data_IF_592095133934
#
_entry.id   IF_592095133934
#
_cell.length_a   1.000
_cell.length_b   1.000
_cell.length_c   1.000
_cell.angle_alpha   90.00
_cell.angle_beta   90.00
_cell.angle_gamma   90.00
#
_symmetry.space_group_name_H-M   'P 1'
#
loop_
_entity.id
_entity.type
_entity.pdbx_description
1 polymer ?
#
# COMPACT_ATOMS: atom_id res chain seq x y z
N UNK A 1 6.20 35.90 -108.48
CA UNK A 1 5.88 37.76 -109.17
C UNK A 1 5.05 37.98 -108.17
N UNK A 2 5.35 39.35 -107.24
CA UNK A 2 4.56 40.47 -106.20
C UNK A 2 3.68 39.65 -105.68
N UNK A 3 3.65 40.24 -104.22
CA UNK A 3 4.10 41.53 -103.55
C UNK A 3 3.89 41.35 -102.08
N UNK A 4 4.48 40.52 -101.03
CA UNK A 4 4.02 41.39 -99.48
C UNK A 4 3.91 42.77 -99.66
N UNK A 5 2.78 42.94 -99.29
CA UNK A 5 2.20 44.31 -98.15
C UNK A 5 1.29 44.60 -98.44
N UNK A 6 0.21 44.79 -96.99
CA UNK A 6 -0.18 45.75 -96.21
C UNK A 6 -0.98 45.43 -95.85
N UNK A 7 -1.00 44.80 -93.92
CA UNK A 7 -0.87 46.21 -92.97
C UNK A 7 -2.65 45.34 -92.26
N UNK A 8 -2.64 44.62 -91.37
CA UNK A 8 -2.66 45.67 -90.32
C UNK A 8 -3.80 46.36 -89.83
N UNK A 9 -5.16 45.64 -89.68
CA UNK A 9 -5.96 46.18 -89.63
C UNK A 9 -7.18 45.54 -89.34
N UNK A 10 -6.47 44.13 -88.72
CA UNK A 10 -8.30 43.20 -88.20
C UNK A 10 -7.90 42.76 -86.62
N UNK A 11 -6.86 43.04 -85.69
CA UNK A 11 -6.61 42.31 -84.39
C UNK A 11 -7.09 43.65 -84.04
N UNK A 12 -8.31 44.80 -83.73
CA UNK A 12 -8.73 46.03 -82.85
C UNK A 12 -10.34 46.03 -83.07
N UNK A 13 -10.87 44.56 -83.08
CA UNK A 13 -12.16 44.33 -82.35
C UNK A 13 -12.70 42.79 -82.12
N UNK A 14 -11.98 42.78 -81.04
CA UNK A 14 -12.21 41.36 -80.21
C UNK A 14 -11.85 41.66 -78.46
N UNK A 15 -12.50 43.10 -77.81
CA UNK A 15 -11.90 43.18 -76.48
C UNK A 15 -13.00 44.00 -75.88
N UNK A 16 -14.22 42.62 -75.40
CA UNK A 16 -14.97 42.45 -75.05
C UNK A 16 -15.67 41.13 -74.36
N UNK A 17 -15.63 40.84 -72.98
CA UNK A 17 -15.85 39.77 -72.59
C UNK A 17 -15.07 38.36 -72.39
N UNK A 18 -14.22 38.75 -71.80
CA UNK A 18 -13.95 38.09 -70.38
C UNK A 18 -14.21 38.32 -69.31
N UNK A 19 -15.47 37.68 -69.03
CA UNK A 19 -16.15 37.64 -67.81
C UNK A 19 -15.13 37.11 -66.66
N UNK A 20 -14.45 37.38 -65.90
CA UNK A 20 -13.61 37.09 -64.75
C UNK A 20 -14.49 36.96 -63.99
N UNK A 21 -14.30 34.81 -63.81
CA UNK A 21 -14.93 34.40 -63.10
C UNK A 21 -14.20 34.63 -61.20
N UNK A 22 -13.02 34.91 -61.17
CA UNK A 22 -12.83 35.23 -60.10
C UNK A 22 -12.90 36.79 -59.41
N UNK A 23 -13.63 37.40 -58.28
CA UNK A 23 -13.07 38.43 -57.86
C UNK A 23 -11.99 39.09 -57.28
N UNK A 24 -11.37 40.25 -57.51
CA UNK A 24 -10.33 40.23 -56.85
C UNK A 24 -9.92 40.53 -55.28
N UNK A 25 -9.07 40.05 -54.96
CA UNK A 25 -8.19 39.88 -53.29
C UNK A 25 -8.78 40.69 -52.60
N UNK A 26 -9.04 42.21 -53.01
CA UNK A 26 -10.16 43.35 -51.94
C UNK A 26 -11.05 42.82 -51.87
N UNK A 27 -11.95 42.56 -53.32
CA UNK A 27 -13.35 42.25 -53.19
C UNK A 27 -13.81 40.54 -52.25
N UNK A 28 -12.54 39.55 -52.30
CA UNK A 28 -12.68 38.60 -51.76
C UNK A 28 -12.44 39.14 -50.30
N UNK A 29 -12.01 40.08 -49.89
CA UNK A 29 -11.91 40.52 -48.35
C UNK A 29 -13.41 41.06 -47.70
N UNK A 30 -14.36 41.39 -48.77
CA UNK A 30 -15.38 41.90 -48.50
C UNK A 30 -16.85 41.01 -48.22
N UNK A 31 -16.42 40.14 -48.85
CA UNK A 31 -17.23 39.10 -48.65
C UNK A 31 -17.65 37.97 -48.05
N UNK A 32 -16.02 37.71 -47.26
CA UNK A 32 -15.62 37.58 -45.89
C UNK A 32 -15.40 38.06 -44.77
N UNK A 33 -16.36 39.18 -45.10
CA UNK A 33 -16.63 39.95 -43.43
C UNK A 33 -17.37 39.16 -42.90
N UNK A 34 -17.23 37.91 -42.33
CA UNK A 34 -18.24 37.61 -41.34
C UNK A 34 -17.93 38.22 -39.70
N UNK A 35 -19.47 38.92 -40.05
CA UNK A 35 -19.84 39.22 -38.50
C UNK A 35 -20.05 37.93 -37.59
N UNK A 36 -19.11 38.77 -35.97
CA UNK A 36 -19.12 37.41 -35.31
C UNK A 36 -20.24 37.50 -34.92
N UNK A 37 -21.25 36.39 -34.84
CA UNK A 37 -22.28 36.28 -34.10
C UNK A 37 -22.41 36.52 -32.17
N UNK A 38 -21.24 36.67 -32.44
CA UNK A 38 -20.61 36.46 -30.55
C UNK A 38 -20.49 38.17 -30.26
N UNK A 39 -20.43 38.32 -28.91
CA UNK A 39 -19.80 39.35 -28.15
C UNK A 39 -20.99 40.63 -28.74
N UNK A 40 -22.23 40.24 -28.68
CA UNK A 40 -23.57 41.31 -29.32
C UNK A 40 -23.94 41.68 -27.91
N UNK A 41 -24.67 43.00 -27.94
CA UNK A 41 -25.50 43.80 -27.34
C UNK A 41 -26.80 43.09 -26.57
N UNK A 42 -26.72 42.13 -25.55
CA UNK A 42 -27.51 41.38 -25.06
C UNK A 42 -27.62 39.69 -25.24
N UNK A 43 -26.46 39.57 -25.85
CA UNK A 43 -26.29 38.13 -25.98
C UNK A 43 -26.76 37.15 -25.23
N UNK A 44 -26.37 37.85 -23.67
CA UNK A 44 -27.07 36.61 -22.76
C UNK A 44 -28.23 36.17 -22.93
N UNK A 45 -29.30 37.54 -23.50
CA UNK A 45 -30.97 36.89 -23.60
C UNK A 45 -31.31 35.68 -23.82
N UNK A 46 -30.03 35.33 -25.31
CA UNK A 46 -30.25 34.32 -26.48
C UNK A 46 -30.27 33.14 -25.29
N UNK A 47 -30.74 31.72 -26.15
CA UNK A 47 -30.82 30.71 -25.92
C UNK A 47 -28.90 30.23 -25.84
N UNK A 48 -28.39 29.67 -24.53
CA UNK A 48 -27.43 28.97 -24.96
C UNK A 48 -27.22 28.10 -25.79
N UNK A 49 -25.80 28.30 -26.60
CA UNK A 49 -25.20 27.63 -28.34
C UNK A 49 -23.94 27.33 -28.04
N UNK A 50 -24.06 25.76 -28.23
CA UNK A 50 -22.59 25.52 -28.28
C UNK A 50 -21.90 26.28 -29.18
N UNK A 51 -22.51 26.08 -30.54
CA UNK A 51 -21.53 26.93 -31.81
C UNK A 51 -21.20 28.24 -31.38
N UNK A 52 -21.70 29.26 -31.28
CA UNK A 52 -21.76 30.43 -30.69
C UNK A 52 -20.97 30.56 -29.80
N UNK A 53 -21.01 30.28 -28.31
CA UNK A 53 -20.33 30.29 -27.37
C UNK A 53 -19.24 29.70 -27.19
N UNK A 54 -18.91 28.36 -27.20
CA UNK A 54 -17.95 28.11 -26.95
C UNK A 54 -16.99 27.26 -28.49
N UNK A 55 -17.69 27.03 -29.44
CA UNK A 55 -16.69 26.44 -30.53
C UNK A 55 -15.93 27.87 -31.28
N UNK A 56 -17.29 28.88 -31.73
CA UNK A 56 -16.52 30.41 -31.83
C UNK A 56 -16.24 31.24 -31.16
N UNK A 57 -16.48 31.16 -29.87
CA UNK A 57 -15.59 32.00 -28.96
C UNK A 57 -15.25 30.87 -27.52
N UNK A 58 -14.41 31.44 -26.61
CA UNK A 58 -14.07 30.71 -25.52
C UNK A 58 -15.25 30.85 -23.89
N UNK A 59 -15.92 29.72 -23.89
CA UNK A 59 -16.95 30.07 -22.75
C UNK A 59 -16.25 29.02 -21.80
N UNK A 60 -17.45 29.80 -20.66
CA UNK A 60 -17.14 29.37 -19.14
C UNK A 60 -17.61 28.22 -19.02
N UNK A 61 -17.69 27.53 -17.72
CA UNK A 61 -18.40 26.12 -17.02
C UNK A 61 -20.15 26.69 -17.34
N UNK A 62 -20.15 28.02 -16.72
CA UNK A 62 -21.97 28.26 -16.30
C UNK A 62 -22.14 28.07 -17.58
N UNK A 63 -21.57 29.30 -18.59
CA UNK A 63 -22.43 28.83 -20.05
C UNK A 63 -22.17 27.73 -20.76
N UNK A 64 -21.25 26.62 -20.43
CA UNK A 64 -21.45 25.55 -20.73
C UNK A 64 -22.44 24.77 -20.08
N UNK A 65 -22.62 25.16 -19.05
CA UNK A 65 -24.14 24.21 -18.21
C UNK A 65 -25.58 24.60 -18.33
N UNK A 66 -25.73 26.08 -19.41
CA UNK A 66 -26.77 26.72 -19.99
C UNK A 66 -27.10 25.87 -21.46
N UNK A 67 -25.99 25.12 -21.61
CA UNK A 67 -25.97 24.53 -23.17
C UNK A 67 -26.38 23.01 -22.87
N UNK A 68 -26.28 22.43 -22.13
CA UNK A 68 -26.75 21.06 -21.37
C UNK A 68 -27.54 20.95 -20.50
N UNK A 69 -28.54 20.01 -20.93
CA UNK A 69 -29.50 20.06 -20.08
C UNK A 69 -29.09 19.28 -18.90
N UNK A 70 -28.42 18.40 -18.12
CA UNK A 70 -27.24 17.64 -17.62
C UNK A 70 -26.53 17.70 -17.12
N UNK A 71 -26.11 17.76 -15.95
CA UNK A 71 -24.69 18.37 -15.58
C UNK A 71 -23.86 17.36 -15.78
N UNK A 72 -24.03 16.32 -16.16
CA UNK A 72 -23.22 14.85 -16.45
C UNK A 72 -23.11 15.04 -18.32
N UNK A 73 -24.18 15.58 -19.04
CA UNK A 73 -23.59 15.99 -20.21
C UNK A 73 -22.85 17.24 -20.44
N UNK A 74 -23.15 17.99 -19.62
CA UNK A 74 -22.12 19.23 -19.30
C UNK A 74 -20.68 19.02 -19.06
N UNK A 75 -20.36 18.18 -18.12
CA UNK A 75 -19.21 18.19 -17.67
C UNK A 75 -18.39 16.75 -19.01
N UNK A 76 -19.19 15.82 -19.29
CA UNK A 76 -18.72 15.65 -20.60
C UNK A 76 -17.99 16.16 -21.95
N UNK A 77 -18.58 17.37 -22.25
CA UNK A 77 -18.66 18.50 -23.16
C UNK A 77 -17.19 19.18 -22.49
N UNK A 78 -16.95 19.46 -21.44
CA UNK A 78 -16.23 20.04 -20.53
C UNK A 78 -14.91 19.97 -20.27
N UNK A 79 -14.90 18.42 -20.02
CA UNK A 79 -13.52 17.37 -20.09
C UNK A 79 -12.75 17.52 -20.92
N UNK A 80 -13.69 17.46 -22.01
CA UNK A 80 -13.08 17.81 -23.80
C UNK A 80 -12.69 18.98 -24.32
N UNK A 81 -13.46 20.03 -23.68
CA UNK A 81 -13.18 21.36 -24.18
C UNK A 81 -11.54 21.82 -23.63
N UNK A 82 -11.59 21.23 -22.14
CA UNK A 82 -10.48 21.79 -21.85
C UNK A 82 -9.42 21.21 -21.92
N UNK A 83 -8.49 20.00 -21.95
CA UNK A 83 -7.85 19.49 -22.24
C UNK A 83 -7.70 18.21 -23.63
N UNK A 84 -8.79 17.91 -23.99
CA UNK A 84 -9.14 16.99 -25.43
C UNK A 84 -9.68 15.74 -24.70
N UNK A 85 -9.85 14.71 -25.82
CA UNK A 85 -10.69 13.49 -25.17
C UNK A 85 -9.60 12.67 -24.98
N UNK A 86 -9.14 12.43 -24.09
CA UNK A 86 -8.21 10.96 -23.18
C UNK A 86 -9.04 9.54 -23.61
N UNK A 87 -10.33 9.68 -23.83
CA UNK A 87 -10.50 8.45 -25.15
C UNK A 87 -10.45 8.11 -26.02
N UNK A 88 -9.66 8.48 -26.68
CA UNK A 88 -8.95 8.51 -28.26
C UNK A 88 -7.86 8.08 -28.65
N UNK A 89 -7.63 6.85 -28.86
CA UNK A 89 -7.96 5.93 -29.27
C UNK A 89 -8.69 4.80 -29.10
N UNK A 90 -9.53 5.19 -27.78
CA UNK A 90 -10.66 4.26 -27.11
C UNK A 90 -8.72 3.41 -26.41
N UNK A 91 -8.72 3.49 -25.22
CA UNK A 91 -7.63 3.15 -24.43
C UNK A 91 -8.42 1.60 -23.57
N UNK A 92 -9.65 1.56 -23.75
CA UNK A 92 -10.48 0.71 -22.97
C UNK A 92 -10.43 -0.79 -23.97
N UNK A 93 -10.02 -1.54 -22.85
CA UNK A 93 -10.14 -3.23 -24.21
C UNK A 93 -11.56 -3.47 -24.27
N UNK A 94 -11.86 -4.19 -22.91
CA UNK A 94 -13.18 -4.76 -22.89
C UNK A 94 -14.13 -3.81 -21.61
N UNK A 95 -13.90 -2.34 -22.08
CA UNK A 95 -15.00 -1.19 -21.27
C UNK A 95 -15.38 -0.25 -22.22
N UNK A 96 -16.09 0.64 -21.34
CA UNK A 96 -16.89 2.14 -21.82
C UNK A 96 -15.59 2.71 -21.14
N UNK A 97 -14.75 3.88 -22.00
CA UNK A 97 -14.14 4.80 -21.43
C UNK A 97 -15.00 6.36 -20.89
N UNK A 98 -14.75 6.49 -20.01
CA UNK A 98 -15.33 8.00 -19.47
C UNK A 98 -13.90 8.98 -19.37
N UNK A 99 -13.97 10.01 -19.62
CA UNK A 99 -13.31 10.91 -19.27
C UNK A 99 -13.02 12.01 -19.05
N UNK A 100 -12.41 12.73 -18.28
CA UNK A 100 -12.27 13.15 -16.95
C UNK A 100 -11.20 14.40 -17.13
N UNK A 101 -11.32 15.95 -16.27
CA UNK A 101 -10.08 17.14 -16.83
C UNK A 101 -9.05 15.74 -15.88
N UNK A 102 -7.88 15.91 -16.72
CA UNK A 102 -6.51 15.35 -16.60
C UNK A 102 -6.07 13.67 -16.43
N UNK A 103 -7.26 12.99 -16.92
CA UNK A 103 -7.23 11.74 -16.54
C UNK A 103 -8.66 11.44 -17.60
N UNK A 104 -8.86 9.66 -18.15
CA UNK A 104 -9.68 9.17 -18.15
C UNK A 104 -9.96 7.56 -17.10
N UNK A 105 -11.08 7.07 -17.42
CA UNK A 105 -11.33 5.87 -16.38
C UNK A 105 -12.07 5.03 -17.48
N UNK A 106 -11.68 3.36 -17.23
CA UNK A 106 -12.09 2.32 -17.75
C UNK A 106 -13.32 1.84 -16.70
N UNK A 107 -14.75 1.54 -16.95
CA UNK A 107 -16.04 0.88 -16.80
C UNK A 107 -15.43 -0.25 -17.73
N UNK A 108 -15.43 -1.45 -16.86
CA UNK A 108 -15.08 -2.59 -17.27
C UNK A 108 -16.62 -3.55 -17.39
N UNK A 109 -16.50 -4.18 -18.45
CA UNK A 109 -17.63 -5.52 -18.55
C UNK A 109 -17.48 -6.38 -17.87
N UNK A 110 -18.46 -6.92 -18.18
CA UNK A 110 -19.23 -8.38 -16.66
C UNK A 110 -17.95 -9.20 -17.09
N UNK A 111 -16.99 -9.73 -16.15
CA UNK A 111 -15.76 -10.63 -16.47
C UNK A 111 -14.36 -10.11 -16.67
N UNK A 112 -14.30 -8.34 -16.56
CA UNK A 112 -12.80 -8.18 -16.73
C UNK A 112 -12.48 -6.97 -15.56
N UNK A 113 -11.44 -6.95 -15.96
CA UNK A 113 -11.19 -6.14 -14.60
C UNK A 113 -9.47 -5.00 -14.84
N UNK A 114 -8.81 -4.32 -14.45
CA UNK A 114 -7.92 -3.74 -14.53
C UNK A 114 -8.00 -2.33 -14.99
N UNK A 115 -7.06 -1.46 -15.00
CA UNK A 115 -6.93 -0.05 -15.56
C UNK A 115 -7.97 0.18 -16.73
N UNK A 116 -7.55 -1.02 -17.94
CA UNK A 116 -7.95 -0.99 -18.57
C UNK A 116 -8.83 -1.89 -19.54
N UNK A 117 -9.35 -2.57 -18.32
CA UNK A 117 -9.87 -3.70 -18.77
C UNK A 117 -9.20 -5.13 -19.76
N UNK A 118 -8.23 -5.01 -19.02
CA UNK A 118 -7.52 -6.10 -20.02
C UNK A 118 -7.33 -7.05 -19.72
N UNK A 119 -7.71 -7.39 -18.67
CA UNK A 119 -7.57 -9.12 -17.55
C UNK A 119 -8.74 -9.45 -17.27
N UNK A 120 -8.78 -11.05 -17.72
CA UNK A 120 -10.21 -11.75 -16.67
C UNK A 120 -10.26 -11.47 -15.40
N UNK A 121 -11.66 -11.42 -14.72
CA UNK A 121 -11.75 -11.53 -12.88
C UNK A 121 -11.61 -12.81 -12.95
N UNK A 122 -10.82 -13.40 -12.49
CA UNK A 122 -10.31 -14.94 -11.66
C UNK A 122 -11.66 -15.08 -9.97
N UNK A 123 -11.58 -13.95 -9.72
CA UNK A 123 -12.39 -13.82 -8.17
C UNK A 123 -13.00 -13.23 -8.24
N UNK A 124 -14.00 -13.21 -7.21
CA UNK A 124 -15.34 -12.34 -7.07
C UNK A 124 -15.25 -11.50 -5.92
N UNK A 125 -14.74 -12.37 -4.84
CA UNK A 125 -14.79 -12.44 -3.49
C UNK A 125 -13.31 -12.50 -3.00
N UNK A 126 -13.36 -12.31 -1.50
CA UNK A 126 -11.76 -12.73 -0.90
C UNK A 126 -11.94 -13.72 -0.23
N UNK A 127 -12.58 -14.89 -0.26
CA UNK A 127 -12.62 -16.01 0.20
C UNK A 127 -11.98 -16.76 -0.17
N UNK A 128 -11.66 -16.72 -1.31
CA UNK A 128 -10.67 -18.04 -1.96
C UNK A 128 -9.58 -17.51 -2.31
N UNK A 129 -7.60 -17.62 -2.04
CA UNK A 129 -6.71 -17.29 -2.45
C UNK A 129 -6.57 -15.72 -2.15
N UNK A 130 -7.47 -15.14 -1.14
CA UNK A 130 -7.55 -13.34 -0.52
C UNK A 130 -7.97 -12.96 -2.05
N UNK A 131 -8.80 -13.55 -2.75
CA UNK A 131 -9.02 -13.07 -4.11
C UNK A 131 -8.35 -12.75 -4.81
N UNK A 132 -6.96 -13.25 -5.35
CA UNK A 132 -6.14 -13.18 -5.80
C UNK A 132 -5.32 -11.66 -4.93
N UNK A 133 -5.55 -11.26 -4.64
CA UNK A 133 -4.95 -9.59 -4.13
C UNK A 133 -3.51 -10.27 -3.43
N UNK A 134 -2.39 -9.10 -4.15
CA UNK A 134 -1.43 -9.87 -3.49
C UNK A 134 -1.05 -8.87 -1.71
N UNK A 135 -1.46 -8.18 -1.66
CA UNK A 135 -1.53 -8.21 -0.05
C UNK A 135 -2.97 -8.11 0.55
N UNK A 136 -3.90 -7.04 0.26
CA UNK A 136 -5.37 -6.56 1.26
C UNK A 136 -6.27 -7.06 0.01
N UNK A 137 -7.27 -7.59 0.62
CA UNK A 137 -8.41 -8.01 -0.52
C UNK A 137 -9.85 -7.45 0.67
N UNK A 138 -10.65 -6.63 0.27
CA UNK A 138 -12.00 -6.69 0.67
C UNK A 138 -13.04 -7.07 -0.22
N UNK A 139 -13.87 -7.14 0.16
CA UNK A 139 -15.15 -7.60 -0.30
C UNK A 139 -16.25 -5.95 -0.67
N UNK A 140 -16.69 -6.16 -1.63
CA UNK A 140 -17.69 -5.37 -2.17
C UNK A 140 -19.21 -5.60 -2.58
N UNK A 141 -19.59 -5.81 -1.31
CA UNK A 141 -21.30 -6.70 -1.59
C UNK A 141 -21.68 -5.96 -2.53
N UNK A 142 -22.12 -4.86 -2.52
CA UNK A 142 -22.63 -3.67 -3.62
C UNK A 142 -22.83 -3.70 -4.91
N UNK A 143 -21.40 -4.25 -5.42
CA UNK A 143 -20.78 -4.67 -6.82
C UNK A 143 -20.77 -5.87 -7.05
N UNK A 144 -21.00 -6.97 -6.03
CA UNK A 144 -20.64 -8.05 -6.26
C UNK A 144 -19.05 -8.75 -6.70
N UNK A 145 -18.18 -7.76 -6.45
CA UNK A 145 -17.03 -7.82 -6.74
C UNK A 145 -15.92 -7.88 -5.38
N UNK A 146 -14.81 -8.06 -5.48
CA UNK A 146 -13.49 -7.76 -4.39
C UNK A 146 -12.60 -6.84 -4.89
N UNK A 147 -12.19 -6.09 -4.00
CA UNK A 147 -11.17 -4.68 -4.02
C UNK A 147 -10.01 -5.01 -3.39
N UNK A 148 -8.69 -5.23 -4.34
CA UNK A 148 -7.24 -5.11 -3.68
C UNK A 148 -6.98 -3.93 -3.18
N UNK A 149 -5.84 -3.98 -1.85
CA UNK A 149 -5.30 -2.97 -1.84
C UNK A 149 -3.76 -3.21 -1.45
N UNK A 150 -3.04 -2.47 -1.13
CA UNK A 150 -1.56 -2.77 -0.43
C UNK A 150 -1.11 -2.19 0.82
N UNK A 151 0.02 -2.91 0.96
CA UNK A 151 0.85 -2.31 2.04
C UNK A 151 1.31 -0.57 2.17
N UNK A 152 1.19 -0.12 3.00
CA UNK A 152 2.53 1.09 3.29
C UNK A 152 3.61 1.00 2.18
N UNK A 153 4.12 1.70 1.72
CA UNK A 153 5.03 2.01 0.69
C UNK A 153 5.06 1.15 -0.33
N UNK A 154 3.64 0.25 -1.28
CA UNK A 154 3.43 -0.36 -2.06
C UNK A 154 1.94 0.64 -3.22
N UNK A 155 2.28 0.29 -4.03
CA UNK A 155 1.25 0.80 -5.07
C UNK A 155 0.52 -0.24 -6.13
N UNK A 156 -0.59 -0.72 -5.91
CA UNK A 156 -1.44 -1.20 -6.61
C UNK A 156 -1.25 -0.92 -8.10
N UNK A 157 -1.25 -2.21 -8.72
CA UNK A 157 -0.81 -2.17 -10.38
C UNK A 157 -1.78 -2.04 -11.09
N UNK A 158 -2.18 -1.72 -12.25
CA UNK A 158 -3.29 -1.85 -13.58
C UNK A 158 -3.57 -2.68 -13.51
N UNK A 159 -3.26 -3.89 -13.17
CA UNK A 159 -4.16 -5.55 -13.01
C UNK A 159 -5.10 -5.74 -11.80
N UNK A 160 -4.72 -4.41 -11.35
CA UNK A 160 -6.31 -4.41 -9.89
C UNK A 160 -5.96 -5.49 -8.67
N UNK A 161 -4.77 -6.17 -8.67
CA UNK A 161 -4.45 -7.40 -8.05
C UNK A 161 -2.83 -7.06 -7.10
N UNK A 162 -1.82 -7.15 -8.28
CA UNK A 162 -0.39 -6.63 -7.49
C UNK A 162 -0.40 -5.67 -7.14
N UNK A 163 0.98 -5.98 -6.29
CA UNK A 163 1.49 -4.73 -5.51
C UNK A 163 3.04 -4.41 -5.79
N UNK A 164 3.30 -3.17 -5.76
CA UNK A 164 5.02 -2.41 -6.66
C UNK A 164 5.19 -1.94 -5.39
N UNK A 165 6.32 -1.95 -4.71
CA UNK A 165 7.05 -1.16 -3.89
C UNK A 165 7.37 0.24 -4.99
N UNK A 166 7.13 1.24 -3.90
CA UNK A 166 7.43 2.85 -4.76
C UNK A 166 8.30 3.57 -3.70
N UNK A 167 8.58 3.30 -2.60
CA UNK A 167 9.69 3.82 -1.67
C UNK A 167 11.11 2.45 -1.56
N UNK A 168 11.70 2.92 -1.05
CA UNK A 168 13.10 2.50 -1.46
C UNK A 168 12.94 1.44 -0.11
N UNK A 169 12.91 1.49 1.55
CA UNK A 169 12.18 0.73 2.06
C UNK A 169 10.19 0.30 2.63
N UNK A 170 9.81 -0.18 1.99
CA UNK A 170 8.69 -0.43 2.25
C UNK A 170 8.57 -1.63 3.33
N UNK A 171 6.79 -1.34 4.17
CA UNK A 171 7.07 -2.32 5.12
C UNK A 171 7.52 -3.51 4.54
N UNK A 172 7.99 -5.09 5.62
CA UNK A 172 8.14 -6.28 5.24
C UNK A 172 8.76 -6.34 3.75
N UNK A 173 9.54 -5.72 3.35
CA UNK A 173 10.36 -6.38 2.60
C UNK A 173 12.08 -5.94 2.60
N UNK A 174 12.87 -6.93 2.52
CA UNK A 174 14.10 -7.21 2.73
C UNK A 174 14.73 -6.17 1.53
N UNK A 175 15.83 -5.42 1.90
CA UNK A 175 16.81 -5.09 1.24
C UNK A 175 18.09 -5.97 0.89
N UNK A 176 18.32 -6.88 -0.06
CA UNK A 176 19.22 -7.66 -0.27
C UNK A 176 20.38 -7.16 -1.07
N UNK A 177 21.99 -7.31 -0.53
CA UNK A 177 22.85 -6.38 -1.59
C UNK A 177 23.31 -7.22 -2.59
N UNK A 178 22.43 -8.28 -2.96
CA UNK A 178 22.93 -9.50 -4.22
C UNK A 178 21.57 -9.99 -5.10
N UNK A 179 20.78 -9.15 -6.23
CA UNK A 179 19.91 -9.67 -6.91
C UNK A 179 19.64 -10.72 -7.31
N UNK A 180 20.85 -11.86 -7.46
CA UNK A 180 20.96 -12.85 -7.95
C UNK A 180 20.02 -14.27 -6.59
N UNK A 181 20.11 -13.79 -5.61
CA UNK A 181 19.70 -14.26 -4.14
C UNK A 181 18.35 -14.42 -4.37
N UNK A 182 17.54 -13.81 -5.12
CA UNK A 182 16.07 -13.83 -5.74
C UNK A 182 15.26 -15.23 -5.54
N UNK A 183 16.08 -16.34 -5.56
CA UNK A 183 15.92 -17.72 -5.74
C UNK A 183 15.66 -18.36 -4.64
N UNK A 184 15.95 -17.75 -3.34
CA UNK A 184 15.61 -17.87 -2.50
C UNK A 184 15.55 -17.19 -1.10
N UNK A 185 14.19 -16.73 -0.75
CA UNK A 185 13.85 -15.81 -0.29
C UNK A 185 13.45 -16.19 1.29
N UNK A 186 13.94 -17.66 1.63
CA UNK A 186 13.69 -18.24 2.62
C UNK A 186 14.99 -17.21 3.77
N UNK A 187 14.71 -16.60 4.87
CA UNK A 187 15.60 -16.54 5.91
C UNK A 187 16.26 -17.64 5.93
N UNK A 188 17.96 -17.43 5.96
CA UNK A 188 18.31 -19.07 5.66
C UNK A 188 18.00 -19.70 6.99
N UNK A 189 16.87 -19.93 7.81
CA UNK A 189 16.54 -21.02 8.78
C UNK A 189 16.72 -22.29 8.62
N UNK A 190 18.19 -22.48 8.94
CA UNK A 190 18.91 -24.13 8.90
C UNK A 190 18.70 -24.22 10.31
N UNK A 191 18.23 -25.44 11.07
CA UNK A 191 17.82 -25.97 11.81
C UNK A 191 18.57 -25.46 13.28
N UNK A 192 17.51 -23.60 13.65
CA UNK A 192 17.92 -23.03 14.56
C UNK A 192 19.15 -22.53 14.65
N UNK A 193 19.85 -22.38 13.70
CA UNK A 193 21.41 -21.64 14.01
C UNK A 193 21.17 -19.91 13.62
N UNK A 194 21.93 -19.58 14.19
CA UNK A 194 22.13 -17.88 13.87
C UNK A 194 22.13 -17.31 12.80
N UNK A 195 20.59 -16.36 12.46
CA UNK A 195 20.33 -15.61 11.46
C UNK A 195 21.67 -14.53 11.11
N UNK A 196 21.65 -13.67 9.66
CA UNK A 196 22.08 -12.81 9.40
C UNK A 196 21.81 -11.40 9.42
N UNK A 197 23.08 -10.69 10.02
CA UNK A 197 22.34 -9.20 10.35
C UNK A 197 21.51 -8.13 9.34
N UNK A 198 20.74 -8.05 9.57
CA UNK A 198 19.52 -7.57 8.51
C UNK A 198 18.11 -8.71 8.36
N UNK A 199 18.12 -9.84 8.43
CA UNK A 199 17.19 -10.72 8.30
C UNK A 199 15.69 -10.51 9.88
N UNK A 200 16.00 -9.28 10.15
CA UNK A 200 15.02 -8.82 11.10
C UNK A 200 15.33 -7.89 11.31
N UNK A 201 14.99 -6.66 10.07
CA UNK A 201 15.27 -5.36 10.23
C UNK A 201 14.17 -4.69 11.21
N UNK A 202 12.79 -5.19 11.61
CA UNK A 202 11.97 -4.40 12.64
C UNK A 202 12.54 -4.49 14.10
N UNK A 203 13.45 -5.60 14.23
CA UNK A 203 13.61 -6.18 15.52
C UNK A 203 13.99 -4.93 16.66
N UNK A 204 13.51 -5.04 17.27
CA UNK A 204 13.73 -3.82 19.03
C UNK A 204 14.50 -4.37 19.75
N UNK A 205 15.58 -3.76 20.34
CA UNK A 205 16.13 -3.73 21.40
C UNK A 205 15.89 -2.63 22.43
N UNK A 206 14.74 -3.24 23.51
CA UNK A 206 14.11 -2.47 24.15
C UNK A 206 15.24 -2.22 25.48
N UNK A 207 15.31 -1.21 26.26
CA UNK A 207 16.57 -0.78 27.14
C UNK A 207 16.30 0.13 28.14
N UNK A 208 16.31 0.21 29.31
CA UNK A 208 16.80 1.44 30.38
C UNK A 208 17.68 2.61 30.07
N UNK A 209 17.51 3.23 30.93
CA UNK A 209 17.97 4.48 30.18
C UNK A 209 19.63 4.52 30.81
N UNK A 210 19.54 3.25 31.66
CA UNK A 210 20.55 3.14 32.22
C UNK A 210 21.46 1.78 31.21
N UNK A 211 20.95 1.19 30.39
CA UNK A 211 21.30 0.40 28.97
C UNK A 211 21.30 -0.52 29.77
N UNK A 212 20.40 -1.38 30.66
CA UNK A 212 20.36 -2.53 30.93
C UNK A 212 19.02 -3.40 29.73
N UNK A 213 19.35 -4.37 29.13
CA UNK A 213 18.14 -5.04 28.52
C UNK A 213 17.18 -5.50 29.01
N UNK A 214 15.90 -5.30 28.57
CA UNK A 214 14.58 -5.46 29.58
C UNK A 214 13.77 -6.84 28.47
N UNK A 215 13.77 -6.35 27.49
CA UNK A 215 12.70 -6.89 26.37
C UNK A 215 13.48 -6.73 24.79
N UNK A 216 12.42 -7.67 23.71
CA UNK A 216 12.36 -7.14 22.61
C UNK A 216 11.55 -5.63 21.82
N UNK A 217 11.30 -5.67 21.07
CA UNK A 217 9.95 -5.03 20.03
C UNK A 217 9.94 -5.03 18.81
N UNK A 218 8.79 -4.21 18.15
CA UNK A 218 8.26 -4.21 17.04
C UNK A 218 8.60 -2.80 16.06
N UNK A 219 9.35 -2.83 15.28
CA UNK A 219 8.93 -1.42 14.23
C UNK A 219 7.86 -1.21 13.66
N UNK A 220 7.04 -0.74 13.32
CA UNK A 220 5.76 -0.78 12.81
C UNK A 220 5.44 0.37 11.93
N UNK A 221 5.99 1.72 12.41
CA UNK A 221 6.22 2.73 11.93
C UNK A 221 7.24 3.78 12.30
N UNK A 222 7.71 4.63 11.26
CA UNK A 222 8.97 5.20 11.56
C UNK A 222 9.18 5.64 12.75
N UNK A 223 8.08 6.53 14.15
CA UNK A 223 7.96 7.05 15.14
C UNK A 223 7.19 6.18 16.20
N UNK A 224 7.09 4.88 16.04
CA UNK A 224 6.31 3.84 16.54
C UNK A 224 6.74 2.71 16.87
N UNK A 225 7.07 1.65 17.72
CA UNK A 225 7.48 0.26 18.36
C UNK A 225 5.89 0.23 19.21
N UNK A 226 6.06 -1.42 18.71
CA UNK A 226 5.42 -2.40 19.61
C UNK A 226 6.14 -3.21 20.34
N UNK A 227 5.25 -3.49 21.66
CA UNK A 227 6.15 -4.50 22.68
C UNK A 227 4.86 -5.20 23.13
N UNK A 228 5.05 -5.86 24.33
CA UNK A 228 4.62 -6.49 25.78
C UNK A 228 4.34 -5.16 26.69
N UNK A 229 2.77 -4.98 27.23
CA UNK A 229 2.89 -4.00 28.29
C UNK A 229 3.94 -4.51 29.31
N UNK A 230 3.92 -5.88 29.98
CA UNK A 230 4.36 -5.97 30.94
C UNK A 230 5.91 -5.59 31.15
N UNK A 231 6.48 -5.20 30.17
CA UNK A 231 8.02 -4.73 29.82
C UNK A 231 7.99 -3.51 30.15
N UNK A 232 6.65 -2.53 30.69
CA UNK A 232 7.11 -1.44 30.87
C UNK A 232 6.64 -0.80 32.25
N UNK A 233 6.01 -1.97 33.20
CA UNK A 233 5.41 -1.57 34.11
C UNK A 233 6.18 -0.74 35.52
N UNK A 234 7.36 -1.04 35.18
CA UNK A 234 8.71 -0.55 36.06
C UNK A 234 9.24 0.07 35.56
N UNK A 235 9.35 0.76 34.69
CA UNK A 235 9.97 1.51 33.99
C UNK A 235 10.26 3.25 33.98
N UNK A 236 11.15 3.82 34.50
CA UNK A 236 10.74 5.32 34.27
C UNK A 236 11.07 5.84 33.10
N UNK A 237 12.40 5.36 32.20
CA UNK A 237 12.75 6.18 30.69
C UNK A 237 13.32 4.90 30.55
N UNK A 238 13.08 4.88 29.07
CA UNK A 238 13.46 3.74 27.93
C UNK A 238 14.11 4.68 27.04
N UNK A 239 14.65 3.43 26.33
CA UNK A 239 15.81 3.70 24.70
C UNK A 239 15.33 2.17 23.92
N UNK A 240 14.99 2.35 22.54
CA UNK A 240 15.57 1.36 21.71
C UNK A 240 16.34 1.62 21.13
N UNK A 241 17.07 0.23 20.71
CA UNK A 241 18.21 0.30 19.72
C UNK A 241 17.57 -0.16 18.11
N UNK A 242 17.98 -0.31 16.74
CA UNK A 242 17.56 -0.66 15.96
C UNK A 242 19.06 -0.62 15.26
N UNK A 243 19.00 -2.06 14.59
CA UNK A 243 20.12 -1.94 13.48
C UNK A 243 20.58 -3.08 13.86
N UNK A 244 20.66 -4.10 15.24
CA UNK A 244 21.02 -4.52 16.32
C UNK A 244 20.68 -6.32 15.70
N UNK A 245 22.59 -7.02 15.67
CA UNK A 245 22.48 -8.69 15.50
C UNK A 245 23.14 -8.74 16.97
N UNK A 246 24.18 -8.19 17.38
CA UNK A 246 24.75 -8.73 18.32
C UNK A 246 24.64 -7.54 19.38
N UNK A 247 24.93 -7.85 20.63
CA UNK A 247 24.53 -6.85 22.11
C UNK A 247 25.63 -6.29 22.23
N UNK A 248 26.58 -6.35 21.21
CA UNK A 248 27.70 -5.14 21.51
C UNK A 248 27.68 -4.18 20.53
N UNK A 249 27.97 -3.10 20.68
CA UNK A 249 27.95 -1.90 19.76
C UNK A 249 28.24 -2.58 17.98
N UNK A 250 27.28 -1.11 17.42
CA UNK A 250 27.81 -2.05 15.94
C UNK A 250 27.65 -0.43 15.20
N UNK A 251 28.17 -0.49 14.07
CA UNK A 251 27.90 1.21 13.47
C UNK A 251 26.82 1.40 12.38
N UNK A 252 26.14 0.54 12.41
CA UNK A 252 24.69 1.10 11.47
C UNK A 252 23.58 0.53 12.66
N UNK A 253 23.92 0.93 14.34
CA UNK A 253 22.71 0.78 15.04
C UNK A 253 22.28 2.52 15.21
N UNK A 254 20.65 2.48 15.10
CA UNK A 254 20.49 3.42 15.83
C UNK A 254 19.87 3.39 17.48
N UNK A 255 20.11 4.77 18.43
CA UNK A 255 19.52 4.60 19.62
C UNK A 255 18.65 6.00 19.83
N UNK A 256 17.47 5.33 20.11
CA UNK A 256 16.69 6.94 19.95
C UNK A 256 15.78 6.60 21.23
N UNK A 257 15.49 7.77 21.58
CA UNK A 257 14.60 7.80 23.54
C UNK A 257 13.22 7.74 22.91
N UNK A 258 12.61 7.06 24.15
CA UNK A 258 11.06 6.87 24.09
C UNK A 258 10.73 8.11 25.07
N UNK A 259 9.68 8.80 24.30
CA UNK A 259 9.04 10.20 24.94
C UNK A 259 7.87 9.68 25.09
N UNK A 260 7.13 8.87 24.57
CA UNK A 260 5.55 8.77 25.53
C UNK A 260 5.55 7.31 25.25
N UNK A 261 4.46 6.45 26.39
CA UNK A 261 4.09 5.00 26.53
C UNK A 261 2.76 4.84 26.64
N UNK A 262 2.03 4.07 25.39
CA UNK A 262 0.74 3.64 25.57
C UNK A 262 0.78 2.50 25.93
N UNK A 263 0.55 2.23 27.26
CA UNK A 263 -0.13 0.44 27.73
C UNK A 263 -1.55 0.32 27.02
N UNK A 264 -2.16 -0.88 26.51
CA UNK A 264 -3.43 -1.25 26.45
C UNK A 264 -4.03 -0.90 27.89
N UNK A 265 -5.63 -0.04 27.92
CA UNK A 265 -6.14 -0.05 28.87
C UNK A 265 -6.87 -1.40 29.50
N UNK A 266 -6.65 -1.76 29.09
CA UNK A 266 -7.12 -3.61 29.35
C UNK A 266 -6.77 -4.26 29.82
N UNK A 267 -4.75 -3.83 30.23
CA UNK A 267 -4.29 -4.67 30.33
C UNK A 267 -3.92 -5.34 31.88
N UNK A 268 -4.19 -6.67 31.79
CA UNK A 268 -3.91 -7.05 33.33
C UNK A 268 -2.86 -7.70 33.76
N UNK A 269 -2.12 -7.71 34.50
CA UNK A 269 -0.86 -8.52 35.00
C UNK A 269 -1.22 -10.39 35.24
N UNK A 270 -2.41 -10.29 36.10
CA UNK A 270 -2.73 -11.52 36.42
C UNK A 270 -3.13 -12.55 35.18
N UNK A 271 -3.76 -12.23 34.49
CA UNK A 271 -4.02 -13.26 33.17
C UNK A 271 -3.07 -12.83 32.45
N UNK A 272 -2.05 -11.57 32.13
CA UNK A 272 -1.39 -11.56 30.74
C UNK A 272 -2.21 -11.23 29.70
N UNK A 273 -3.83 -10.63 29.83
CA UNK A 273 -4.26 -10.53 28.78
C UNK A 273 -4.34 -9.05 28.07
N UNK A 274 -4.21 -8.97 26.94
CA UNK A 274 -4.07 -7.58 26.54
C UNK A 274 -2.12 -7.08 26.48
N UNK A 275 -2.20 -7.75 26.64
CA UNK A 275 -0.34 -7.84 26.57
C UNK A 275 0.51 -7.26 25.60
N UNK A 276 0.12 -5.59 25.36
CA UNK A 276 0.45 -5.09 24.24
C UNK A 276 0.81 -3.34 24.70
N UNK A 277 1.62 -3.12 23.83
CA UNK A 277 1.67 -2.03 24.59
C UNK A 277 2.74 -0.67 23.65
N UNK A 278 2.29 0.41 23.12
CA UNK A 278 3.25 0.85 22.16
C UNK A 278 4.41 2.05 22.71
N UNK A 279 5.30 2.50 21.48
CA UNK A 279 6.08 3.58 22.01
C UNK A 279 6.31 4.16 21.09
N UNK A 280 5.94 5.63 21.89
CA UNK A 280 6.12 6.63 20.42
C UNK A 280 7.96 7.40 20.84
N UNK A 281 8.65 7.01 19.78
CA UNK A 281 10.29 7.79 19.90
C UNK A 281 10.00 8.64 19.43
N UNK A 282 10.96 9.37 20.15
CA UNK A 282 11.52 11.12 20.42
C UNK A 282 11.90 11.77 18.84
N UNK A 283 12.41 10.80 17.92
CA UNK A 283 12.83 11.30 16.73
C UNK A 283 12.52 10.03 15.76
N UNK A 284 12.28 10.27 14.40
CA UNK A 284 11.98 9.58 13.67
C UNK A 284 12.91 8.24 13.22
N UNK A 285 12.79 7.06 13.16
CA UNK A 285 13.81 6.03 12.70
C UNK A 285 14.61 6.33 10.72
N UNK A 286 15.31 6.52 10.92
CA UNK A 286 16.22 6.46 9.21
C UNK A 286 16.32 5.52 8.97
N UNK A 287 15.38 5.10 8.25
CA UNK A 287 15.34 3.52 7.30
C UNK A 287 16.51 3.20 6.02
N UNK A 288 16.98 2.03 6.47
CA UNK A 288 18.03 1.74 5.82
C UNK A 288 18.08 -0.21 5.96
N UNK A 289 18.75 -0.61 5.24
CA UNK A 289 18.61 -2.23 5.07
C UNK A 289 18.57 -3.15 6.36
N UNK A 290 19.20 -2.11 7.55
CA UNK A 290 18.95 -2.99 8.92
C UNK A 290 17.98 -2.24 10.12
N UNK A 291 16.95 -1.50 9.39
CA UNK A 291 16.09 -0.61 10.07
C UNK A 291 15.27 -0.09 9.54
N UNK A 292 14.04 -1.23 9.47
CA UNK A 292 13.29 -0.80 8.25
C UNK A 292 11.78 -1.60 9.15
N UNK A 293 10.19 -0.93 8.89
CA UNK A 293 9.25 -1.48 9.68
C UNK A 293 8.37 -3.02 9.19
N UNK A 294 8.03 -3.81 9.79
CA UNK A 294 7.33 -5.00 9.16
C UNK A 294 5.79 -4.51 8.80
N UNK A 295 5.23 -5.14 7.79
CA UNK A 295 3.93 -4.56 7.74
C UNK A 295 2.72 -5.19 8.49
N UNK A 296 1.46 -4.55 8.27
CA UNK A 296 0.52 -5.04 9.77
C UNK A 296 -0.56 -5.34 8.17
N UNK A 297 -0.93 -6.92 8.77
CA UNK A 297 -1.94 -6.89 7.88
C UNK A 297 -3.15 -6.56 8.30
N UNK A 298 -4.49 -6.96 7.46
CA UNK A 298 -5.81 -6.67 7.98
C UNK A 298 -6.10 -7.67 8.62
N UNK A 299 -7.53 -7.37 9.29
CA UNK A 299 -8.22 -8.52 10.32
C UNK A 299 -8.29 -9.51 9.25
N UNK A 300 -8.95 -9.18 8.20
CA UNK A 300 -9.04 -10.57 7.29
C UNK A 300 -8.15 -11.86 6.67
N UNK A 301 -7.42 -10.74 5.85
CA UNK A 301 -5.72 -11.32 5.68
C UNK A 301 -4.98 -12.36 6.90
N UNK A 302 -4.89 -11.78 8.15
CA UNK A 302 -4.48 -12.42 9.34
C UNK A 302 -5.20 -13.42 9.84
N UNK A 303 -6.18 -13.55 9.35
CA UNK A 303 -7.13 -14.68 10.47
C UNK A 303 -7.99 -15.44 9.06
N UNK A 304 -7.67 -15.24 7.85
CA UNK A 304 -8.18 -15.96 6.82
C UNK A 304 -6.77 -16.94 6.38
N UNK A 305 -5.94 -16.26 6.16
CA UNK A 305 -4.52 -17.27 5.78
C UNK A 305 -3.80 -17.05 6.53
N UNK A 306 -3.10 -15.76 7.34
CA UNK A 306 -1.58 -15.94 8.05
C UNK A 306 -1.67 -16.73 9.14
N UNK A 307 -2.75 -16.80 9.83
CA UNK A 307 -3.31 -17.48 11.27
C UNK A 307 -3.66 -19.12 10.85
N UNK A 308 -3.39 -19.66 9.51
CA UNK A 308 -4.25 -20.38 9.43
C UNK A 308 -3.21 -21.71 10.42
N UNK A 309 -3.93 -22.86 10.91
CA UNK A 309 -3.26 -24.01 11.75
C UNK A 309 -2.49 -24.69 10.56
N UNK A 310 -0.86 -24.73 11.73
CA UNK A 310 0.20 -25.47 11.06
C UNK A 310 0.84 -24.56 10.34
N UNK A 311 0.36 -23.42 10.09
CA UNK A 311 1.41 -22.15 9.58
C UNK A 311 2.22 -21.89 10.29
N UNK A 312 3.40 -22.02 9.82
CA UNK A 312 4.86 -21.60 10.34
C UNK A 312 5.07 -20.05 10.54
N UNK A 313 5.67 -20.04 11.51
CA UNK A 313 6.00 -18.40 12.09
C UNK A 313 7.37 -18.43 12.55
N UNK A 314 7.78 -17.22 12.23
CA UNK A 314 9.44 -16.81 12.43
C UNK A 314 8.84 -15.94 13.82
N UNK A 315 10.20 -16.37 14.73
CA UNK A 315 10.14 -15.52 15.78
C UNK A 315 11.63 -14.97 16.05
N UNK A 316 12.05 -14.10 16.64
CA UNK A 316 13.45 -13.67 16.96
C UNK A 316 13.67 -12.83 18.26
N UNK A 317 14.74 -13.05 18.51
CA UNK A 317 15.12 -12.18 19.67
C UNK A 317 16.23 -12.38 20.56
N UNK A 318 17.08 -12.12 21.52
CA UNK A 318 18.02 -12.42 21.92
C UNK A 318 17.69 -13.23 23.57
N UNK A 319 16.54 -13.77 23.77
CA UNK A 319 16.05 -14.39 25.27
C UNK A 319 17.06 -15.20 25.08
N UNK A 320 16.81 -16.16 26.50
CA UNK A 320 17.53 -16.88 27.00
C UNK A 320 17.61 -18.10 26.06
N UNK A 321 18.50 -19.05 26.07
CA UNK A 321 18.20 -20.49 25.95
C UNK A 321 17.70 -21.49 26.25
N UNK A 322 17.07 -21.20 27.29
CA UNK A 322 16.87 -22.60 28.54
C UNK A 322 15.92 -21.85 29.25
N UNK A 323 15.22 -22.37 30.10
CA UNK A 323 14.51 -22.09 31.25
C UNK A 323 15.06 -21.63 32.28
N UNK A 324 16.36 -22.40 32.48
CA UNK A 324 17.30 -22.85 34.28
C UNK A 324 18.42 -21.49 33.68
N UNK A 325 18.50 -20.87 32.51
CA UNK A 325 19.92 -20.13 32.40
C UNK A 325 19.23 -19.22 32.29
N UNK A 326 19.68 -18.05 32.92
CA UNK A 326 19.28 -16.55 32.92
C UNK A 326 20.15 -15.42 31.45
N UNK A 327 21.48 -16.18 31.23
CA UNK A 327 21.86 -15.53 30.08
C UNK A 327 21.62 -15.42 28.75
N UNK A 328 21.28 -14.21 28.08
CA UNK A 328 20.92 -13.67 26.96
C UNK A 328 21.48 -14.37 25.77
N UNK A 329 21.20 -14.16 24.81
CA UNK A 329 21.64 -14.91 23.07
C UNK A 329 22.70 -13.57 22.87
N UNK A 330 24.19 -14.28 22.55
CA UNK A 330 25.19 -12.72 21.82
C UNK A 330 24.88 -12.36 20.79
N UNK A 331 23.94 -13.43 19.91
CA UNK A 331 23.43 -12.83 18.89
C UNK A 331 22.27 -13.02 18.59
N UNK A 332 21.31 -12.61 17.57
CA UNK A 332 19.80 -12.38 17.88
C UNK A 332 20.09 -13.96 16.90
N UNK A 333 18.73 -14.44 17.65
CA UNK A 333 18.17 -16.48 17.55
C UNK A 333 17.07 -16.10 16.69
N UNK A 334 16.48 -16.88 16.19
CA UNK A 334 15.62 -17.62 15.01
C UNK A 334 14.93 -19.00 15.64
N UNK A 335 13.54 -18.81 15.42
CA UNK A 335 13.04 -19.99 15.38
C UNK A 335 11.50 -19.67 14.59
N UNK A 336 10.94 -21.20 14.12
CA UNK A 336 10.44 -21.42 13.22
C UNK A 336 9.59 -22.73 13.79
N UNK A 337 8.06 -22.02 14.51
CA UNK A 337 7.18 -22.33 15.29
C UNK A 337 5.93 -22.66 14.18
N UNK A 338 5.04 -23.90 13.99
CA UNK A 338 3.85 -23.70 13.57
C UNK A 338 2.88 -22.90 14.77
N UNK A 339 1.65 -22.04 13.88
CA UNK A 339 0.69 -21.50 14.76
C UNK A 339 -0.24 -22.71 15.56
N UNK A 340 -0.88 -22.57 16.28
CA UNK A 340 -2.11 -23.94 17.31
C UNK A 340 -3.04 -23.18 17.26
N UNK A 341 -4.55 -24.28 16.49
CA UNK A 341 -5.69 -23.64 17.42
C UNK A 341 -5.69 -23.10 18.73
N UNK A 342 -6.67 -22.16 18.95
CA UNK A 342 -7.00 -21.68 19.72
C UNK A 342 -7.63 -22.93 21.51
N UNK A 343 -8.29 -24.05 20.68
CA UNK A 343 -9.16 -25.29 21.40
C UNK A 343 -7.61 -26.31 21.54
N UNK A 344 -7.23 -26.55 21.23
CA UNK A 344 -5.74 -27.45 20.53
C UNK A 344 -4.92 -26.56 21.89
N UNK A 345 -4.87 -25.69 21.93
CA UNK A 345 -3.92 -24.90 23.16
C UNK A 345 -4.39 -24.66 24.39
N UNK A 346 -5.96 -24.62 24.76
CA UNK A 346 -6.63 -24.12 25.71
C UNK A 346 -6.75 -26.18 26.50
N UNK A 347 -6.42 -27.25 25.75
CA UNK A 347 -6.50 -28.10 26.48
C UNK A 347 -4.97 -28.88 27.04
N UNK A 348 -3.99 -28.28 26.05
CA UNK A 348 -2.51 -28.60 26.97
C UNK A 348 -1.81 -27.58 27.99
N UNK A 349 -2.84 -26.41 27.70
CA UNK A 349 -2.10 -25.05 29.13
C UNK A 349 -3.08 -25.35 30.01
N UNK A 350 -2.16 -24.99 31.12
CA UNK A 350 -2.92 -24.81 32.41
C UNK A 350 -3.77 -23.69 32.98
N UNK A 351 -3.36 -22.56 32.44
CA UNK A 351 -3.79 -21.34 32.23
C UNK A 351 -4.86 -20.74 31.36
N UNK A 352 -5.71 -20.25 31.37
CA UNK A 352 -6.46 -19.86 30.46
C UNK A 352 -6.21 -18.66 29.63
N UNK A 353 -6.70 -19.78 28.21
CA UNK A 353 -6.17 -18.67 26.82
C UNK A 353 -7.64 -17.90 26.07
N UNK A 354 -6.96 -16.60 26.27
CA UNK A 354 -8.11 -15.71 25.56
C UNK A 354 -8.37 -15.56 24.20
N UNK A 355 -9.11 -14.95 23.78
CA UNK A 355 -9.45 -14.58 22.10
C UNK A 355 -8.32 -13.56 21.53
N UNK A 356 -8.10 -12.78 22.34
CA UNK A 356 -6.79 -11.96 22.27
C UNK A 356 -5.26 -12.39 22.41
N UNK A 357 -5.57 -13.60 22.62
CA UNK A 357 -3.99 -14.74 22.21
C UNK A 357 -3.95 -15.76 21.27
N UNK A 358 -2.71 -15.98 21.11
CA UNK A 358 -2.38 -16.96 19.48
C UNK A 358 -1.34 -18.10 20.89
N UNK A 359 -1.27 -19.06 20.18
CA UNK A 359 -0.23 -20.20 21.28
C UNK A 359 0.71 -20.72 19.45
N UNK A 360 1.93 -21.15 19.90
CA UNK A 360 2.78 -21.60 18.56
C UNK A 360 3.82 -22.64 19.10
N UNK A 361 4.10 -23.53 18.23
CA UNK A 361 4.65 -24.69 19.12
C UNK A 361 4.70 -25.89 18.22
N UNK A 362 5.26 -26.89 18.86
CA UNK A 362 4.99 -28.86 18.52
C UNK A 362 5.49 -29.06 20.11
N UNK A 363 4.32 -29.72 20.33
CA UNK A 363 4.20 -30.35 21.79
C UNK A 363 5.27 -31.41 22.20
N UNK A 364 6.25 -32.15 20.92
CA UNK A 364 7.40 -32.75 20.89
C UNK A 364 8.56 -32.06 20.99
N UNK A 365 8.79 -30.90 20.36
CA UNK A 365 9.83 -29.97 20.35
C UNK A 365 9.91 -28.92 21.54
N UNK A 366 11.40 -28.68 21.02
CA UNK A 366 11.48 -27.75 22.67
C UNK A 366 12.21 -26.32 22.32
N UNK A 367 11.92 -25.91 20.60
CA UNK A 367 11.98 -24.58 20.07
C UNK A 367 10.88 -23.75 21.02
N UNK A 368 11.10 -23.03 21.49
CA UNK A 368 10.42 -22.04 22.06
C UNK A 368 10.60 -20.43 22.23
N UNK A 369 9.81 -19.64 22.45
CA UNK A 369 10.82 -18.15 23.16
C UNK A 369 10.89 -17.68 24.15
N UNK A 370 11.91 -17.51 25.02
CA UNK A 370 11.84 -17.22 26.81
C UNK A 370 12.31 -15.94 26.95
N UNK A 371 12.82 -16.13 28.02
CA UNK A 371 13.57 -14.51 29.13
C UNK A 371 14.00 -14.00 27.99
N UNK A 372 13.54 -12.65 27.63
CA UNK A 372 13.81 -11.56 27.21
C UNK A 372 13.35 -11.64 25.72
N UNK A 373 12.96 -12.43 25.14
CA UNK A 373 12.21 -12.29 24.02
C UNK A 373 10.85 -11.99 24.00
N UNK A 374 10.00 -11.10 25.12
CA UNK A 374 9.00 -11.07 25.39
C UNK A 374 8.90 -9.40 24.65
N UNK A 375 7.74 -9.11 23.90
CA UNK A 375 7.53 -8.03 23.18
C UNK A 375 7.98 -8.22 22.07
N UNK A 376 8.74 -9.12 21.23
CA UNK A 376 9.27 -9.33 20.53
C UNK A 376 8.71 -10.04 19.24
N UNK A 377 8.87 -10.15 18.01
CA UNK A 377 7.89 -10.35 17.07
C UNK A 377 7.82 -11.14 16.16
N UNK A 378 6.33 -11.81 16.67
CA UNK A 378 6.14 -13.29 15.54
C UNK A 378 5.44 -12.49 14.28
N UNK A 379 5.86 -13.30 13.19
CA UNK A 379 5.34 -13.06 12.30
C UNK A 379 5.81 -13.69 10.89
N UNK A 380 4.79 -14.14 9.57
CA UNK A 380 4.87 -14.98 8.69
C UNK A 380 5.39 -14.13 7.23
N UNK A 381 5.64 -14.87 6.05
CA UNK A 381 5.62 -14.10 4.83
C UNK A 381 4.42 -14.89 3.97
N UNK A 382 3.96 -14.11 3.44
CA UNK A 382 2.57 -13.62 2.54
C UNK A 382 3.28 -12.89 0.77
N UNK A 383 2.85 -13.98 -0.33
CA UNK A 383 3.45 -14.01 -1.31
C UNK A 383 4.94 -13.91 -1.02
N UNK A 384 4.79 -12.55 -1.04
CA UNK A 384 6.45 -11.69 -0.97
C UNK A 384 6.83 -10.49 0.00
N UNK A 385 6.23 -10.63 1.18
CA UNK A 385 6.04 -9.38 2.10
C UNK A 385 5.86 -10.04 3.35
N UNK A 386 6.90 -9.39 4.54
CA UNK A 386 6.55 -9.77 5.70
C UNK A 386 5.26 -9.50 6.28
N UNK A 387 4.90 -10.34 7.40
CA UNK A 387 3.62 -9.51 7.77
C UNK A 387 3.67 -10.03 9.46
N UNK A 388 3.58 -8.83 10.59
CA UNK A 388 3.18 -9.17 11.71
C UNK A 388 2.18 -9.87 12.47
N UNK A 389 2.40 -11.16 12.75
CA UNK A 389 0.91 -11.90 13.51
C UNK A 389 0.33 -11.55 15.12
N UNK A 390 1.84 -12.15 15.68
CA UNK A 390 1.83 -11.74 17.01
C UNK A 390 3.09 -10.97 17.58
N UNK A 391 2.87 -10.88 19.11
CA UNK A 391 3.76 -10.38 19.87
C UNK A 391 4.41 -11.25 21.01
N UNK A 392 5.69 -11.57 21.75
CA UNK A 392 5.94 -12.44 22.42
C UNK A 392 5.32 -12.13 23.68
N UNK A 393 4.63 -12.84 24.34
CA UNK A 393 4.16 -12.26 25.64
C UNK A 393 4.38 -13.71 27.00
N UNK A 394 4.15 -14.62 26.93
CA UNK A 394 4.42 -15.38 28.24
C UNK A 394 4.11 -17.05 27.70
N UNK A 395 4.04 -17.78 28.67
CA UNK A 395 4.43 -19.74 28.48
C UNK A 395 4.50 -19.93 29.73
N UNK A 396 4.17 -21.48 29.92
CA UNK A 396 4.19 -22.24 31.20
C UNK A 396 6.07 -22.75 31.27
N UNK A 397 6.63 -21.92 31.21
CA UNK A 397 8.24 -22.25 30.96
C UNK A 397 8.43 -21.68 29.68
N UNK A 398 9.72 -22.27 29.11
CA UNK A 398 10.23 -22.36 28.15
C UNK A 398 10.40 -23.65 27.36
N UNK A 399 9.91 -24.06 26.19
CA UNK A 399 10.21 -25.22 25.85
C UNK A 399 10.22 -26.29 26.20
N UNK A 400 8.82 -26.24 27.07
CA UNK A 400 8.74 -27.58 27.80
C UNK A 400 7.70 -28.27 26.92
N UNK A 401 7.85 -29.46 27.15
CA UNK A 401 7.12 -30.51 26.35
C UNK A 401 5.79 -30.53 26.78
N UNK A 402 5.13 -30.93 26.02
CA UNK A 402 3.54 -30.79 26.30
C UNK A 402 2.97 -29.20 26.33
N UNK A 403 3.59 -28.21 26.44
CA UNK A 403 3.33 -26.93 26.29
C UNK A 403 3.45 -26.21 25.09
N UNK A 404 2.68 -24.73 24.94
CA UNK A 404 3.34 -24.41 23.87
C UNK A 404 3.21 -22.40 24.65
N UNK A 405 3.85 -22.15 23.37
CA UNK A 405 4.57 -20.46 23.75
C UNK A 405 2.91 -19.60 23.39
N UNK A 406 2.88 -18.87 24.17
CA UNK A 406 1.82 -17.85 24.43
C UNK A 406 2.02 -16.27 23.47
N UNK A 407 1.50 -15.87 22.36
CA UNK A 407 1.55 -14.48 21.77
C UNK A 407 0.29 -13.42 21.85
N UNK A 408 0.44 -12.44 22.28
CA UNK A 408 -0.51 -11.45 22.01
C UNK A 408 -0.85 -11.22 20.44
N UNK A 409 -2.32 -11.60 19.93
CA UNK A 409 -2.84 -11.86 18.86
C UNK A 409 -2.75 -10.44 17.84
N UNK A 410 -1.87 -9.86 17.32
CA UNK A 410 -1.90 -8.70 16.74
C UNK A 410 -3.02 -7.88 15.92
N UNK A 411 -3.67 -8.99 15.31
CA UNK A 411 -5.49 -8.88 14.12
C UNK A 411 -5.92 -8.23 15.23
N UNK A 412 -6.38 -8.40 16.54
CA UNK A 412 -7.12 -8.22 17.26
C UNK A 412 -6.86 -6.16 17.80
N UNK A 413 -5.90 -6.10 17.44
CA UNK A 413 -5.27 -4.77 17.93
C UNK A 413 -5.00 -3.44 17.44
N UNK A 414 -5.35 -4.09 15.86
CA UNK A 414 -5.40 -3.18 14.71
C UNK A 414 -5.64 -1.57 14.47
N UNK A 415 -6.91 -2.06 14.73
CA UNK A 415 -7.40 -0.32 15.29
C UNK A 415 -7.57 0.36 16.43
N UNK A 416 -7.13 -0.14 17.48
CA UNK A 416 -5.84 0.13 18.50
C UNK A 416 -4.87 1.12 18.31
N UNK A 417 -4.35 0.53 17.36
CA UNK A 417 -3.11 0.99 17.35
C UNK A 417 -3.15 1.49 16.05
N UNK A 418 -3.76 1.89 15.42
CA UNK A 418 -4.73 3.11 13.68
C UNK A 418 -4.70 4.22 14.41
N UNK A 419 -5.75 3.73 15.70
CA UNK A 419 -6.08 5.81 16.62
C UNK A 419 -4.72 6.20 17.81
N UNK A 420 -3.95 5.46 17.44
CA UNK A 420 -2.41 6.21 18.45
C UNK A 420 -1.49 6.66 17.52
N UNK A 421 -1.66 5.79 16.09
CA UNK A 421 -0.36 6.44 14.84
C UNK A 421 -0.75 7.57 14.06
N UNK A 422 -2.10 7.80 13.78
CA UNK A 422 -3.15 9.32 13.55
C UNK A 422 -3.17 10.18 14.72
#
# INVERSE_FOLDING_TARGET
MWKLLTVGLLLAACSVCGTSIFYSTRDAHQVLRIQKRANSFLEELKPGSLERECLEEKCSFEEASEIFETRESTLSFWSKYVDGDQCMPQPCSNGTCKDSIGKFSCICNKGWEGVLCDYEVKYTNCSVDNGGCEHFCRDDPANQRRLCSCASGYQLLSDHSSCRPVVEFPCGRLKMDNPEAKSDLNIRLIEGTVGRKGDSPWQIMLQTTKGKFLCGGVLIHPAWVLTAAHCLEAQKGLRVKLGKFRFHREAEEQVIWVDKRVIHENYTKETSDNDIAMLHLAEHVMYHKYALPICLPPRNLAEQELMRSGRQMVVTGWGSTSDLNSSYAPSLRYIEIPIVPRNECALAMRFPISDNMLCAGSLGDRKDACHGDSGGPMFTKYRDTWFLVGLVSWGEGCGRRGKFGVYTKVSQYLEWIQHHID
#
